data_IF_491961684001
#
_entry.id   IF_491961684001
#
_cell.length_a   1.000
_cell.length_b   1.000
_cell.length_c   1.000
_cell.angle_alpha   90.00
_cell.angle_beta   90.00
_cell.angle_gamma   90.00
#
_symmetry.space_group_name_H-M   'P 1'
#
loop_
_entity.id
_entity.type
_entity.pdbx_description
1 polymer ?
#
# COMPACT_ATOMS: atom_id res chain seq x y z
N UNK A 1 -57.40 -16.81 45.96
CA UNK A 1 -56.33 -17.14 46.62
C UNK A 1 -55.04 -17.19 45.23
N UNK A 2 -53.94 -16.31 45.65
CA UNK A 2 -52.98 -16.51 44.84
C UNK A 2 -52.02 -17.57 45.15
N UNK A 3 -51.70 -18.39 44.40
CA UNK A 3 -50.41 -19.42 44.24
C UNK A 3 -48.88 -19.24 44.65
N UNK A 4 -48.37 -19.17 45.45
CA UNK A 4 -47.02 -18.91 46.09
C UNK A 4 -45.97 -19.04 44.94
N UNK A 5 -45.23 -18.22 44.40
CA UNK A 5 -44.41 -19.01 43.43
C UNK A 5 -42.86 -18.96 44.21
N UNK A 6 -42.61 -20.63 44.38
CA UNK A 6 -41.52 -20.98 45.09
C UNK A 6 -39.89 -20.18 44.68
N UNK A 7 -39.28 -19.56 45.70
CA UNK A 7 -38.40 -18.94 45.12
C UNK A 7 -37.21 -19.71 44.77
N UNK A 8 -36.30 -18.94 43.80
CA UNK A 8 -34.84 -19.75 43.47
C UNK A 8 -33.93 -20.14 44.67
N UNK A 9 -33.64 -21.56 44.30
CA UNK A 9 -33.17 -22.12 45.98
C UNK A 9 -31.77 -22.02 45.15
N UNK A 10 -31.15 -20.74 45.74
CA UNK A 10 -29.31 -21.08 45.65
C UNK A 10 -28.52 -22.29 45.94
N UNK A 11 -27.85 -23.11 44.60
CA UNK A 11 -27.55 -24.36 45.29
C UNK A 11 -26.23 -23.98 45.41
N UNK A 12 -25.95 -24.18 46.62
CA UNK A 12 -24.64 -24.01 47.11
C UNK A 12 -24.14 -24.95 46.07
N UNK A 13 -22.71 -25.08 47.26
CA UNK A 13 -21.47 -25.68 46.63
C UNK A 13 -21.88 -27.26 47.21
N UNK A 14 -22.00 -28.65 46.31
CA UNK A 14 -22.71 -29.45 47.09
C UNK A 14 -21.65 -30.54 47.70
N UNK A 15 -19.55 -29.90 47.51
CA UNK A 15 -18.69 -30.40 48.21
C UNK A 15 -17.79 -29.29 48.55
N UNK A 16 -17.42 -28.72 49.66
CA UNK A 16 -17.02 -27.71 49.84
C UNK A 16 -15.43 -27.93 49.14
N UNK A 17 -14.76 -29.57 49.87
CA UNK A 17 -13.57 -29.66 49.90
C UNK A 17 -13.27 -30.29 48.78
N UNK A 18 -13.95 -30.64 47.69
CA UNK A 18 -14.05 -30.99 46.15
C UNK A 18 -13.86 -29.93 45.69
N UNK A 19 -14.47 -28.44 45.77
CA UNK A 19 -14.34 -27.65 44.82
C UNK A 19 -12.85 -27.02 45.35
N UNK A 20 -12.58 -27.03 46.40
CA UNK A 20 -11.25 -26.35 46.86
C UNK A 20 -10.10 -27.24 46.05
N UNK A 21 -10.04 -28.46 45.99
CA UNK A 21 -8.74 -29.27 45.70
C UNK A 21 -9.19 -28.93 43.91
N UNK A 22 -10.22 -29.14 43.15
CA UNK A 22 -10.17 -28.62 41.64
C UNK A 22 -9.90 -27.38 41.89
N UNK A 23 -9.67 -26.32 42.48
CA UNK A 23 -9.23 -24.82 42.43
C UNK A 23 -7.53 -25.00 42.48
N UNK A 24 -7.13 -25.69 43.65
CA UNK A 24 -6.05 -25.98 43.27
C UNK A 24 -4.92 -26.82 42.93
N UNK A 25 -5.95 -27.32 41.94
CA UNK A 25 -5.21 -28.68 40.56
C UNK A 25 -5.64 -27.18 39.83
N UNK A 26 -5.59 -26.65 39.60
CA UNK A 26 -6.44 -25.67 38.40
C UNK A 26 -4.97 -24.44 38.78
N UNK A 27 -4.94 -23.91 39.79
CA UNK A 27 -3.83 -23.09 40.19
C UNK A 27 -2.55 -23.51 40.20
N UNK A 28 -2.52 -25.20 40.86
CA UNK A 28 -0.59 -25.70 40.23
C UNK A 28 -0.40 -25.62 38.45
N UNK A 29 -1.30 -25.45 37.81
CA UNK A 29 -0.84 -25.19 35.94
C UNK A 29 -0.66 -23.95 36.04
N UNK A 30 -0.84 -22.91 36.87
CA UNK A 30 -0.55 -21.10 36.61
C UNK A 30 0.88 -20.73 36.47
N UNK A 31 1.24 -19.61 35.46
CA UNK A 31 2.77 -19.42 35.52
C UNK A 31 3.25 -19.33 36.61
N UNK A 32 4.63 -19.48 36.86
CA UNK A 32 5.76 -19.71 37.56
C UNK A 32 5.39 -20.71 38.37
N UNK A 33 4.77 -22.13 38.46
CA UNK A 33 4.86 -23.54 38.76
C UNK A 33 6.61 -23.93 38.42
N UNK A 34 6.47 -24.39 39.35
CA UNK A 34 8.05 -25.25 39.00
C UNK A 34 8.35 -26.37 37.79
N UNK A 35 8.89 -26.80 37.17
CA UNK A 35 9.07 -27.81 36.36
C UNK A 35 8.89 -29.11 36.79
N UNK A 36 7.88 -30.05 36.45
CA UNK A 36 7.75 -31.04 36.76
C UNK A 36 8.88 -32.04 36.86
N UNK A 37 10.07 -31.86 36.16
CA UNK A 37 11.06 -32.79 36.23
C UNK A 37 12.18 -31.80 36.06
N UNK A 38 13.37 -31.80 36.45
CA UNK A 38 14.51 -31.33 36.87
C UNK A 38 15.30 -31.31 35.82
N UNK A 39 15.22 -32.67 35.31
CA UNK A 39 16.24 -33.38 34.24
C UNK A 39 15.79 -32.83 32.63
N UNK A 40 14.52 -32.81 32.79
CA UNK A 40 13.73 -33.19 31.15
C UNK A 40 13.37 -31.86 30.77
N UNK A 41 14.40 -31.66 29.92
CA UNK A 41 14.02 -30.01 28.56
C UNK A 41 12.82 -29.87 27.83
N UNK A 42 11.88 -29.31 28.41
CA UNK A 42 10.85 -29.88 26.91
C UNK A 42 11.11 -28.97 25.84
N UNK A 43 10.26 -29.82 24.76
CA UNK A 43 10.65 -28.90 23.66
C UNK A 43 9.66 -27.58 23.70
N UNK A 44 10.13 -26.72 23.20
CA UNK A 44 9.68 -25.54 22.34
C UNK A 44 8.34 -25.73 21.70
N UNK A 45 7.00 -25.58 22.42
CA UNK A 45 5.88 -25.36 21.35
C UNK A 45 5.49 -25.11 20.00
N UNK A 46 6.27 -24.21 20.08
CA UNK A 46 6.29 -23.94 18.04
C UNK A 46 7.45 -24.83 17.49
N UNK A 47 8.37 -25.73 18.14
CA UNK A 47 8.88 -27.05 17.06
C UNK A 47 8.12 -27.76 17.37
N UNK A 48 7.62 -28.36 18.38
CA UNK A 48 6.39 -28.90 18.55
C UNK A 48 5.13 -28.97 17.50
N UNK A 49 4.99 -28.14 17.09
CA UNK A 49 4.39 -27.65 15.99
C UNK A 49 4.69 -28.17 14.63
N UNK A 50 6.16 -28.08 14.49
CA UNK A 50 6.73 -28.04 12.61
C UNK A 50 7.21 -29.32 13.12
N UNK A 51 7.14 -30.23 13.97
CA UNK A 51 7.34 -31.48 14.31
C UNK A 51 6.32 -32.30 13.57
N UNK A 52 5.05 -31.96 14.24
CA UNK A 52 3.59 -32.49 13.78
C UNK A 52 3.63 -32.35 12.68
N UNK A 53 3.79 -31.02 12.17
CA UNK A 53 3.02 -30.89 10.52
C UNK A 53 3.80 -31.73 9.41
N UNK A 54 5.45 -31.74 10.07
CA UNK A 54 6.63 -32.38 9.11
C UNK A 54 5.91 -34.26 9.36
N UNK A 55 5.67 -34.61 10.44
CA UNK A 55 4.78 -36.23 10.65
C UNK A 55 3.69 -36.28 9.71
N UNK A 56 2.76 -35.25 9.61
CA UNK A 56 1.32 -35.15 9.10
C UNK A 56 1.70 -35.08 7.65
N UNK A 57 2.71 -34.41 6.80
CA UNK A 57 2.79 -34.40 5.50
C UNK A 57 3.70 -35.66 5.27
N UNK A 58 4.51 -35.86 6.35
CA UNK A 58 5.49 -37.44 5.53
C UNK A 58 3.81 -38.96 5.73
N UNK A 59 3.01 -38.64 6.92
CA UNK A 59 2.10 -39.51 6.90
C UNK A 59 0.74 -39.74 6.19
N UNK A 60 1.44 -38.74 4.72
CA UNK A 60 0.56 -38.29 3.80
C UNK A 60 -1.31 -37.26 4.08
N UNK A 61 -1.44 -37.58 5.86
CA UNK A 61 -2.82 -36.46 5.95
C UNK A 61 -2.60 -35.07 5.67
N UNK A 62 -1.45 -34.96 5.56
CA UNK A 62 -1.14 -33.27 4.66
C UNK A 62 -0.69 -33.25 3.10
N UNK A 63 -1.11 -32.88 2.27
CA UNK A 63 -0.58 -32.94 0.68
C UNK A 63 -0.17 -31.38 0.51
N UNK A 64 0.84 -31.67 0.09
CA UNK A 64 1.53 -30.48 -0.27
C UNK A 64 1.07 -30.08 -1.79
N UNK A 65 0.66 -28.70 -1.69
CA UNK A 65 -0.32 -28.15 -2.48
C UNK A 65 0.85 -27.89 -3.59
N UNK A 66 0.58 -28.41 -4.71
CA UNK A 66 1.65 -28.03 -5.67
C UNK A 66 1.54 -26.53 -6.39
N UNK A 67 1.95 -25.54 -6.23
CA UNK A 67 1.05 -24.66 -6.99
C UNK A 67 1.59 -24.42 -8.48
N UNK A 68 0.47 -24.86 -9.26
CA UNK A 68 1.14 -25.02 -10.72
C UNK A 68 1.27 -23.44 -11.34
N UNK A 69 2.04 -23.22 -11.45
CA UNK A 69 1.94 -21.75 -12.24
C UNK A 69 1.16 -21.61 -13.27
N UNK A 70 -0.36 -20.93 -12.77
CA UNK A 70 -1.09 -20.04 -13.78
C UNK A 70 -0.57 -19.51 -14.77
N UNK A 71 -0.36 -20.23 -16.07
CA UNK A 71 -0.20 -19.11 -17.31
C UNK A 71 -1.29 -18.30 -17.88
N UNK A 72 -1.27 -16.75 -17.31
CA UNK A 72 -1.98 -16.13 -17.59
C UNK A 72 -2.25 -16.01 -19.22
N UNK A 73 -3.59 -16.64 -19.19
CA UNK A 73 -4.11 -16.40 -20.85
C UNK A 73 -3.75 -14.55 -20.83
N UNK A 74 -3.15 -14.40 -21.89
CA UNK A 74 -2.78 -13.23 -22.17
C UNK A 74 -4.14 -11.97 -22.47
N UNK A 75 -5.01 -12.32 -22.92
CA UNK A 75 -6.64 -12.46 -22.96
C UNK A 75 -7.94 -12.72 -22.36
N UNK A 76 -7.55 -13.07 -21.02
CA UNK A 76 -8.70 -13.47 -20.61
C UNK A 76 -9.53 -12.03 -19.53
N UNK A 77 -10.60 -11.87 -19.66
CA UNK A 77 -11.29 -10.69 -19.06
C UNK A 77 -11.39 -11.01 -17.68
N UNK A 78 -10.56 -10.02 -16.58
CA UNK A 78 -10.59 -10.00 -15.39
C UNK A 78 -11.99 -10.26 -14.66
N UNK A 79 -12.24 -11.35 -13.72
CA UNK A 79 -13.47 -11.81 -12.86
C UNK A 79 -12.93 -11.47 -11.56
N UNK A 80 -13.67 -10.73 -10.77
CA UNK A 80 -13.37 -10.30 -9.82
C UNK A 80 -14.65 -10.87 -8.59
N UNK A 81 -14.42 -11.28 -7.34
CA UNK A 81 -15.62 -11.76 -6.51
C UNK A 81 -16.28 -13.03 -6.98
N UNK A 82 -16.30 -14.02 -8.01
CA UNK A 82 -16.26 -15.00 -7.91
C UNK A 82 -15.78 -16.30 -6.64
N UNK A 83 -15.59 -15.50 -5.49
CA UNK A 83 -15.68 -16.57 -4.39
C UNK A 83 -16.67 -17.29 -3.93
N UNK A 84 -16.95 -18.67 -3.92
CA UNK A 84 -17.78 -19.29 -3.07
C UNK A 84 -17.77 -18.84 -1.86
N UNK A 85 -19.11 -18.38 -1.25
CA UNK A 85 -18.69 -17.87 0.16
C UNK A 85 -17.93 -19.10 1.12
N UNK A 86 -17.05 -18.76 1.90
CA UNK A 86 -16.76 -20.12 2.74
C UNK A 86 -17.73 -20.45 3.61
N UNK A 87 -18.17 -21.60 4.26
CA UNK A 87 -19.11 -21.62 5.18
C UNK A 87 -19.02 -20.50 6.27
N UNK A 88 -19.76 -19.66 6.46
CA UNK A 88 -19.57 -18.77 7.99
C UNK A 88 -20.27 -19.96 9.23
N UNK A 89 -19.61 -19.53 10.50
CA UNK A 89 -19.91 -20.31 11.22
C UNK A 89 -21.49 -20.23 11.32
N UNK A 90 -22.26 -21.14 12.31
CA UNK A 90 -23.96 -21.28 11.94
C UNK A 90 -24.55 -20.28 12.83
N UNK A 91 -23.64 -19.52 14.09
CA UNK A 91 -24.29 -18.32 14.01
C UNK A 91 -23.53 -17.59 14.45
N UNK A 92 -22.92 -17.01 12.54
CA UNK A 92 -22.43 -15.77 12.51
C UNK A 92 -23.71 -14.97 11.47
N UNK A 93 -23.69 -13.32 11.87
CA UNK A 93 -24.62 -13.02 10.59
C UNK A 93 -24.64 -13.52 8.92
N UNK A 94 -25.70 -13.61 8.08
CA UNK A 94 -25.44 -13.52 6.77
C UNK A 94 -24.26 -12.52 6.18
N UNK A 95 -23.36 -13.13 5.24
CA UNK A 95 -22.64 -12.02 4.62
C UNK A 95 -23.80 -11.11 3.70
N UNK A 96 -23.68 -9.37 3.46
CA UNK A 96 -23.94 -9.13 2.38
C UNK A 96 -23.58 -9.10 0.77
N UNK A 97 -24.77 -9.22 0.23
CA UNK A 97 -24.06 -9.45 -1.06
C UNK A 97 -23.33 -8.83 -1.77
N UNK A 98 -21.76 -9.15 -2.10
CA UNK A 98 -21.32 -8.10 -2.76
C UNK A 98 -21.29 -7.98 -4.30
N UNK A 99 -21.40 -6.75 -4.71
CA UNK A 99 -21.10 -6.92 -6.55
C UNK A 99 -19.92 -7.65 -6.97
N UNK A 100 -20.61 -8.11 -7.76
CA UNK A 100 -19.75 -8.98 -9.03
C UNK A 100 -18.88 -8.65 -10.15
N UNK A 101 -17.68 -8.05 -9.94
CA UNK A 101 -16.89 -7.34 -11.10
C UNK A 101 -16.58 -8.03 -12.20
N UNK A 102 -17.02 -8.24 -13.60
CA UNK A 102 -16.12 -8.47 -14.81
C UNK A 102 -15.85 -8.00 -15.81
N UNK A 103 -14.48 -7.70 -16.14
CA UNK A 103 -14.23 -6.68 -17.22
C UNK A 103 -15.17 -6.69 -18.29
N UNK A 104 -15.53 -5.38 -18.31
CA UNK A 104 -16.42 -5.42 -20.17
C UNK A 104 -15.65 -5.75 -21.33
N UNK A 105 -16.16 -6.36 -22.25
CA UNK A 105 -14.89 -6.43 -23.94
C UNK A 105 -14.19 -5.61 -24.11
N UNK A 106 -14.68 -3.64 -24.15
CA UNK A 106 -14.06 -2.98 -24.97
C UNK A 106 -13.26 -2.39 -23.51
N UNK A 107 -13.49 -2.53 -22.40
CA UNK A 107 -12.53 -1.92 -21.29
C UNK A 107 -11.45 -2.30 -20.74
N UNK A 108 -10.40 -1.05 -20.96
CA UNK A 108 -9.02 -0.85 -20.83
C UNK A 108 -8.76 -1.88 -19.45
N UNK A 109 -8.24 -2.35 -19.02
CA UNK A 109 -7.82 -2.67 -16.91
C UNK A 109 -7.77 -1.73 -16.16
N UNK A 110 -7.02 -0.72 -16.51
CA UNK A 110 -7.29 0.70 -15.83
C UNK A 110 -8.54 1.44 -15.64
N UNK A 111 -8.92 1.24 -16.57
CA UNK A 111 -10.40 1.95 -16.58
C UNK A 111 -11.61 1.05 -15.89
N UNK A 112 -11.23 -0.30 -15.68
CA UNK A 112 -11.83 -1.31 -14.85
C UNK A 112 -11.45 -1.38 -13.70
N UNK A 113 -10.10 -1.01 -13.14
CA UNK A 113 -10.36 -0.71 -11.77
C UNK A 113 -10.96 0.45 -11.33
N UNK A 114 -10.25 1.45 -11.89
CA UNK A 114 -11.40 2.81 -11.76
C UNK A 114 -12.65 2.59 -11.31
N UNK A 115 -13.57 1.47 -12.39
CA UNK A 115 -14.76 1.50 -11.96
C UNK A 115 -15.23 0.41 -10.66
N UNK A 116 -14.53 -0.42 -10.86
CA UNK A 116 -14.19 -1.57 -9.14
C UNK A 116 -14.17 -0.35 -8.34
N UNK A 117 -13.14 0.26 -8.15
CA UNK A 117 -12.73 1.39 -7.24
C UNK A 117 -13.88 2.46 -6.92
N UNK A 118 -14.74 2.55 -8.11
CA UNK A 118 -16.06 3.73 -8.07
C UNK A 118 -17.18 2.80 -6.93
N UNK A 119 -17.29 1.55 -7.71
CA UNK A 119 -18.44 0.73 -6.98
C UNK A 119 -18.01 0.31 -5.53
N UNK A 120 -17.11 -0.24 -5.46
CA UNK A 120 -16.87 -0.40 -3.92
C UNK A 120 -16.80 0.98 -3.12
N UNK A 121 -16.64 1.74 -3.33
CA UNK A 121 -16.78 3.17 -2.47
C UNK A 121 -18.46 3.05 -2.77
N UNK A 122 -19.18 3.38 -3.66
CA UNK A 122 -20.66 2.82 -3.34
C UNK A 122 -20.61 2.07 -2.67
N UNK A 123 -20.68 1.13 -2.81
CA UNK A 123 -21.20 0.06 -1.46
C UNK A 123 -20.22 0.27 -0.24
N UNK A 124 -19.38 0.90 0.42
CA UNK A 124 -18.80 1.41 1.76
C UNK A 124 -20.39 2.11 2.01
N UNK A 125 -20.68 2.93 0.69
CA UNK A 125 -21.17 4.42 1.42
C UNK A 125 -22.90 4.07 1.26
N UNK A 126 -23.13 3.13 0.70
CA UNK A 126 -24.15 2.29 1.02
C UNK A 126 -24.41 1.94 2.31
N UNK A 127 -23.14 0.70 2.63
CA UNK A 127 -23.38 0.20 3.82
C UNK A 127 -23.48 1.22 5.44
N UNK A 128 -22.81 2.39 5.16
CA UNK A 128 -22.82 3.36 5.67
C UNK A 128 -23.97 4.15 5.65
N UNK A 129 -24.83 3.98 4.91
CA UNK A 129 -26.54 4.81 4.61
C UNK A 129 -27.41 3.85 5.63
N UNK A 130 -27.09 2.46 5.17
CA UNK A 130 -28.01 1.66 5.41
C UNK A 130 -27.89 1.55 7.62
N UNK A 131 -26.68 1.51 8.38
CA UNK A 131 -26.50 2.04 9.27
C UNK A 131 -26.93 2.74 10.22
N UNK A 132 -26.73 4.06 9.31
CA UNK A 132 -27.35 5.28 9.61
C UNK A 132 -29.05 5.52 9.88
N UNK A 133 -29.98 5.03 9.10
CA UNK A 133 -30.94 5.16 8.62
C UNK A 133 -31.98 3.60 9.41
N UNK A 134 -30.95 2.70 9.54
CA UNK A 134 -31.69 1.06 9.85
C UNK A 134 -32.37 0.59 8.86
N UNK A 135 -31.71 0.70 7.82
CA UNK A 135 -32.27 0.36 5.98
C UNK A 135 -31.31 -0.93 6.28
N UNK A 136 -32.07 -1.61 4.81
CA UNK A 136 -31.17 -3.01 4.21
C UNK A 136 -31.42 -2.76 2.60
N UNK A 137 -30.24 -2.16 1.89
CA UNK A 137 -30.56 -2.51 0.40
C UNK A 137 -30.46 -3.68 -0.04
N UNK A 138 -31.59 -4.66 -0.65
CA UNK A 138 -31.32 -5.44 -1.20
C UNK A 138 -30.75 -6.22 -2.42
N UNK A 139 -30.23 -6.75 -2.58
CA UNK A 139 -29.18 -7.29 -4.16
C UNK A 139 -29.35 -8.36 -4.29
N UNK A 140 -29.58 -8.97 -5.66
CA UNK A 140 -29.32 -9.85 -6.03
C UNK A 140 -27.95 -10.61 -6.05
N UNK A 141 -28.39 -12.06 -5.55
CA UNK A 141 -27.12 -12.84 -5.30
C UNK A 141 -26.20 -13.07 -6.72
N UNK A 142 -26.64 -13.02 -7.41
CA UNK A 142 -26.37 -13.68 -8.84
C UNK A 142 -25.35 -12.47 -9.48
N UNK A 143 -26.44 -11.26 -9.63
CA UNK A 143 -25.56 -9.94 -10.55
C UNK A 143 -24.97 -8.97 -9.56
N UNK A 144 -25.65 -8.51 -8.33
CA UNK A 144 -25.00 -7.64 -7.35
C UNK A 144 -25.71 -6.38 -7.68
N UNK A 145 -27.10 -6.43 -8.65
CA UNK A 145 -27.49 -5.29 -8.47
C UNK A 145 -29.01 -4.82 -7.64
N UNK A 146 -29.16 -3.82 -7.48
CA UNK A 146 -30.15 -3.06 -6.41
C UNK A 146 -31.60 -3.86 -7.00
N UNK A 147 -32.75 -4.38 -5.94
CA UNK A 147 -34.27 -5.10 -6.72
C UNK A 147 -34.24 -4.15 -5.61
N UNK A 148 -34.11 -3.72 -4.09
CA UNK A 148 -35.11 -2.75 -2.96
C UNK A 148 -34.53 -2.16 -2.02
N UNK A 149 -35.19 -1.37 -1.09
CA UNK A 149 -34.99 -0.86 -0.15
C UNK A 149 -35.97 -1.91 1.18
N UNK A 150 -35.29 -2.25 2.38
CA UNK A 150 -36.16 -2.83 2.95
C UNK A 150 -35.70 -2.30 4.88
N UNK A 151 -36.78 -1.93 5.51
CA UNK A 151 -36.71 -1.80 7.01
C UNK A 151 -35.89 -2.86 7.38
N UNK A 152 -34.49 -2.48 8.45
CA UNK A 152 -33.50 -3.55 9.41
C UNK A 152 -34.06 -3.30 10.16
N UNK A 153 -34.52 -5.03 10.62
CA UNK A 153 -35.08 -5.39 11.99
C UNK A 153 -33.81 -5.16 13.10
N UNK A 154 -34.39 -3.99 14.47
CA UNK A 154 -33.33 -4.43 15.26
C UNK A 154 -32.37 -5.62 15.91
N UNK A 155 -31.61 -5.58 15.73
CA UNK A 155 -30.52 -6.73 15.78
C UNK A 155 -30.13 -6.87 17.81
N UNK A 156 -30.10 -8.04 18.62
CA UNK A 156 -29.93 -7.49 20.03
C UNK A 156 -28.28 -6.89 20.19
N UNK A 157 -27.29 -7.56 19.07
CA UNK A 157 -26.33 -7.21 19.22
C UNK A 157 -25.85 -5.87 18.58
N UNK A 158 -26.64 -5.23 17.65
CA UNK A 158 -26.10 -3.77 17.68
C UNK A 158 -26.95 -2.91 18.48
N UNK A 159 -28.27 -3.28 19.52
CA UNK A 159 -28.27 -2.79 20.81
C UNK A 159 -27.77 -2.60 21.70
N UNK A 160 -27.23 -3.91 22.23
CA UNK A 160 -26.06 -4.12 22.23
C UNK A 160 -24.88 -2.81 22.44
N UNK A 161 -24.50 -3.02 21.31
CA UNK A 161 -23.37 -1.88 21.01
C UNK A 161 -24.03 -0.70 20.98
N UNK A 162 -25.15 -0.23 20.87
CA UNK A 162 -25.23 1.14 21.03
C UNK A 162 -25.44 1.65 22.34
N UNK A 163 -25.75 0.31 23.25
CA UNK A 163 -25.90 0.84 24.83
C UNK A 163 -24.63 0.55 25.45
N UNK A 164 -23.79 0.22 24.83
CA UNK A 164 -21.96 0.21 25.26
C UNK A 164 -21.61 2.08 24.71
N UNK A 165 -22.11 2.06 23.58
CA UNK A 165 -21.42 3.36 23.38
C UNK A 165 -21.87 4.40 24.02
N UNK A 166 -23.13 4.12 24.34
CA UNK A 166 -23.65 5.44 25.44
C UNK A 166 -23.41 5.26 26.88
N UNK A 167 -22.97 4.19 27.23
CA UNK A 167 -22.43 3.41 28.50
C UNK A 167 -20.81 4.15 28.39
N UNK A 168 -19.74 4.06 27.76
CA UNK A 168 -18.91 4.45 27.73
C UNK A 168 -19.08 6.05 27.60
N UNK A 169 -19.89 6.76 26.57
CA UNK A 169 -20.14 8.41 26.86
C UNK A 169 -20.39 9.01 28.11
N UNK A 170 -20.89 8.20 28.71
CA UNK A 170 -21.55 8.67 29.98
C UNK A 170 -20.86 8.00 31.24
N UNK A 171 -19.80 6.98 31.35
CA UNK A 171 -18.69 6.51 31.77
C UNK A 171 -17.84 8.38 32.01
N UNK A 172 -17.37 8.99 30.44
CA UNK A 172 -16.15 9.74 30.37
C UNK A 172 -17.30 11.28 30.57
N UNK A 173 -18.49 11.45 30.86
CA UNK A 173 -19.55 12.35 30.87
C UNK A 173 -19.49 12.52 32.77
N UNK A 174 -19.35 11.24 33.45
CA UNK A 174 -18.91 10.71 34.36
C UNK A 174 -17.91 10.95 35.57
N UNK A 175 -16.97 10.61 34.61
CA UNK A 175 -14.99 10.70 35.26
C UNK A 175 -15.28 11.86 35.18
N UNK A 176 -15.51 13.22 33.99
CA UNK A 176 -15.53 14.28 34.25
C UNK A 176 -16.22 14.87 34.84
N UNK A 177 -17.32 14.83 36.09
CA UNK A 177 -17.63 15.08 37.22
C UNK A 177 -17.23 14.83 38.50
N UNK A 178 -16.20 13.80 38.62
CA UNK A 178 -15.76 13.70 39.73
C UNK A 178 -14.13 13.02 40.32
N UNK A 179 -13.14 13.24 39.48
CA UNK A 179 -11.62 13.39 39.41
C UNK A 179 -11.00 14.09 38.14
N UNK A 180 -10.01 14.88 38.48
CA UNK A 180 -9.21 15.51 37.84
C UNK A 180 -9.76 17.13 37.53
N UNK A 181 -9.19 18.06 38.29
CA UNK A 181 -9.19 19.36 37.53
C UNK A 181 -8.49 19.35 36.39
N UNK A 182 -8.11 18.64 34.85
CA UNK A 182 -8.16 19.27 33.91
C UNK A 182 -8.96 20.78 33.50
N UNK A 183 -8.31 21.84 33.93
CA UNK A 183 -8.16 23.01 33.08
C UNK A 183 -8.95 22.82 32.22
N UNK A 184 -10.10 22.95 31.55
CA UNK A 184 -10.55 23.19 30.08
C UNK A 184 -9.51 24.05 29.43
N UNK A 185 -8.30 24.01 28.52
CA UNK A 185 -7.76 24.59 27.64
C UNK A 185 -8.54 25.81 27.03
N UNK A 186 -7.86 27.23 27.37
CA UNK A 186 -8.72 27.82 26.92
C UNK A 186 -8.76 28.47 25.52
N UNK A 187 -9.83 29.16 24.90
CA UNK A 187 -9.52 29.16 23.39
C UNK A 187 -8.74 29.15 22.43
N UNK A 188 -7.49 30.42 23.29
CA UNK A 188 -5.75 30.71 22.78
C UNK A 188 -5.32 29.43 22.66
N UNK A 189 -5.17 28.56 24.36
CA UNK A 189 -4.36 27.19 24.23
C UNK A 189 -4.15 26.24 23.21
N UNK A 190 -6.21 25.97 22.71
CA UNK A 190 -6.62 25.12 21.61
C UNK A 190 -6.02 25.59 20.38
N UNK A 191 -5.79 27.16 20.03
CA UNK A 191 -5.62 27.77 19.16
C UNK A 191 -3.53 27.84 19.19
N UNK A 192 -3.32 27.92 19.86
CA UNK A 192 -1.22 27.53 19.96
C UNK A 192 -1.25 25.95 19.57
N UNK A 193 -2.44 25.25 20.15
CA UNK A 193 -1.97 23.50 20.07
C UNK A 193 -2.35 23.42 18.75
N UNK A 194 -3.11 23.70 17.77
CA UNK A 194 -3.33 23.49 17.07
C UNK A 194 -2.45 24.09 15.99
N UNK A 195 -1.68 24.99 15.80
CA UNK A 195 -0.55 26.03 15.08
C UNK A 195 0.74 25.21 15.44
N UNK A 196 0.69 24.72 16.91
CA UNK A 196 1.89 23.92 17.25
C UNK A 196 1.97 22.31 16.16
N UNK A 197 0.78 21.54 16.06
CA UNK A 197 0.14 20.47 15.17
C UNK A 197 0.63 20.77 13.99
N UNK A 198 0.05 21.93 13.30
CA UNK A 198 0.14 22.05 11.93
C UNK A 198 1.92 22.52 11.81
N UNK A 199 2.37 23.41 12.76
CA UNK A 199 4.24 22.87 12.56
C UNK A 199 5.13 21.54 12.26
N UNK A 200 4.56 20.81 13.36
CA UNK A 200 4.95 19.38 13.50
C UNK A 200 4.59 18.64 12.46
N UNK A 201 3.39 18.83 12.17
CA UNK A 201 2.97 18.26 10.71
C UNK A 201 3.93 18.50 9.70
N UNK A 202 3.72 20.09 9.19
CA UNK A 202 5.11 20.47 8.07
C UNK A 202 6.34 20.16 7.85
N UNK A 203 6.65 19.76 9.21
CA UNK A 203 8.30 19.58 9.89
C UNK A 203 8.06 17.77 9.39
N UNK A 204 7.44 16.88 9.29
CA UNK A 204 7.31 15.65 9.01
C UNK A 204 7.38 15.29 7.43
N UNK A 205 6.32 16.09 7.09
CA UNK A 205 6.23 16.38 5.26
C UNK A 205 7.78 17.18 4.69
N UNK A 206 8.04 17.66 5.58
CA UNK A 206 9.49 18.51 5.38
C UNK A 206 10.76 17.50 5.81
N UNK A 207 10.68 16.28 6.03
CA UNK A 207 11.80 14.84 6.39
C UNK A 207 11.20 14.15 5.23
N UNK A 208 11.52 15.06 3.81
CA UNK A 208 11.92 14.27 2.31
C UNK A 208 13.00 13.10 2.83
N UNK A 209 12.35 11.67 3.14
CA UNK A 209 13.40 10.64 3.59
C UNK A 209 14.98 10.87 2.83
N UNK A 210 15.18 11.24 1.52
CA UNK A 210 15.58 11.90 0.22
C UNK A 210 16.52 12.74 0.69
N UNK A 211 16.15 13.93 1.32
CA UNK A 211 17.06 14.70 1.48
C UNK A 211 18.59 14.54 2.56
N UNK A 212 18.04 13.62 3.62
CA UNK A 212 18.84 12.89 4.11
C UNK A 212 19.62 12.13 3.55
N UNK A 213 19.39 11.62 2.40
CA UNK A 213 20.72 11.24 1.36
C UNK A 213 20.85 11.72 0.28
N UNK A 214 21.54 12.54 0.10
CA UNK A 214 22.24 13.83 -0.42
C UNK A 214 23.29 14.00 0.86
N UNK A 215 24.55 13.43 -0.54
CA UNK A 215 26.02 13.45 -0.05
C UNK A 215 26.05 14.97 -0.71
N UNK A 216 26.63 15.76 0.11
CA UNK A 216 27.52 17.27 -0.31
C UNK A 216 29.10 16.94 -0.46
N UNK A 217 29.17 17.06 -1.90
CA UNK A 217 30.36 16.79 -2.56
C UNK A 217 31.05 17.90 -2.93
N UNK A 218 32.06 18.36 -2.01
CA UNK A 218 33.00 19.37 -2.07
C UNK A 218 33.23 19.98 -3.64
N UNK A 219 34.32 21.06 -4.20
CA UNK A 219 34.70 21.07 -5.60
C UNK A 219 36.36 20.87 -5.24
N UNK A 220 36.56 19.86 -6.25
CA UNK A 220 37.44 18.65 -5.97
C UNK A 220 37.32 17.56 -5.89
N UNK A 221 36.45 16.77 -5.10
CA UNK A 221 35.83 15.65 -4.85
C UNK A 221 36.09 14.26 -6.17
N UNK A 222 36.65 13.70 -6.29
CA UNK A 222 36.62 12.96 -7.56
C UNK A 222 35.89 11.65 -7.35
N UNK A 223 34.53 11.56 -7.55
CA UNK A 223 33.19 10.75 -7.34
C UNK A 223 33.78 9.27 -8.72
N UNK A 224 33.91 8.22 -8.10
CA UNK A 224 33.85 6.79 -8.65
C UNK A 224 32.83 7.01 -9.30
N UNK A 225 32.39 6.75 -10.68
CA UNK A 225 31.15 6.45 -11.27
C UNK A 225 30.83 5.14 -10.80
N UNK A 226 29.13 5.09 -10.22
CA UNK A 226 28.90 3.89 -9.97
C UNK A 226 28.99 2.19 -10.83
N UNK A 227 29.08 0.82 -10.40
CA UNK A 227 30.02 0.35 -11.55
C UNK A 227 28.48 0.05 -12.35
N UNK A 228 29.15 -0.54 -13.74
CA UNK A 228 28.21 -0.47 -14.47
C UNK A 228 27.73 -2.02 -14.42
N UNK A 229 26.00 -2.00 -14.28
CA UNK A 229 25.64 -3.56 -14.37
C UNK A 229 25.60 -3.70 -16.16
N UNK A 230 26.70 -4.67 -16.02
CA UNK A 230 26.48 -5.39 -17.96
C UNK A 230 25.55 -6.09 -17.83
N UNK A 231 24.94 -6.64 -16.81
CA UNK A 231 24.41 -7.94 -16.74
C UNK A 231 23.03 -7.97 -17.02
N UNK A 232 22.33 -8.10 -17.96
CA UNK A 232 20.57 -8.40 -18.26
C UNK A 232 19.94 -9.03 -17.03
N UNK A 233 18.72 -8.43 -16.61
CA UNK A 233 18.39 -9.27 -15.66
C UNK A 233 17.68 -10.41 -16.17
N UNK A 234 17.38 -11.26 -15.33
CA UNK A 234 16.98 -13.05 -15.98
C UNK A 234 15.60 -12.99 -16.74
N UNK A 235 14.90 -11.92 -16.97
CA UNK A 235 13.55 -12.02 -17.48
C UNK A 235 13.37 -10.39 -17.90
N UNK A 236 14.21 -10.12 -18.65
CA UNK A 236 14.44 -8.93 -19.63
C UNK A 236 13.91 -9.22 -20.82
N UNK A 237 12.80 -9.35 -21.78
CA UNK A 237 13.27 -9.65 -23.10
C UNK A 237 13.44 -8.22 -24.15
N UNK A 238 14.43 -9.20 -24.82
CA UNK A 238 15.61 -8.08 -25.56
C UNK A 238 14.83 -7.00 -26.55
N UNK A 239 13.35 -7.52 -26.61
CA UNK A 239 12.27 -6.40 -27.90
C UNK A 239 12.19 -5.34 -27.02
N UNK A 240 11.80 -5.53 -25.46
CA UNK A 240 11.32 -4.38 -24.52
C UNK A 240 12.83 -3.37 -23.94
N UNK A 241 13.93 -4.01 -24.48
CA UNK A 241 15.19 -3.28 -23.78
C UNK A 241 15.41 -2.21 -24.31
N UNK A 242 14.94 -1.69 -25.01
CA UNK A 242 14.53 0.28 -26.28
C UNK A 242 14.60 0.74 -24.92
N UNK A 243 15.50 1.87 -24.54
CA UNK A 243 15.75 3.33 -23.51
C UNK A 243 14.09 3.58 -23.24
N UNK A 244 13.25 3.53 -22.16
CA UNK A 244 12.09 3.92 -22.33
C UNK A 244 12.48 5.90 -22.71
N UNK A 245 11.37 5.91 -23.62
CA UNK A 245 11.90 7.11 -24.49
C UNK A 245 12.09 6.66 -26.43
N UNK A 246 12.79 5.43 -26.39
CA UNK A 246 13.14 5.03 -27.59
C UNK A 246 11.89 3.89 -28.09
N UNK A 247 10.90 4.96 -28.53
CA UNK A 247 9.52 4.44 -29.62
C UNK A 247 9.98 4.33 -30.92
N UNK A 248 10.05 3.22 -31.61
CA UNK A 248 10.31 3.90 -32.93
C UNK A 248 8.53 4.62 -34.05
N UNK A 249 8.73 5.95 -34.11
CA UNK A 249 7.98 6.11 -34.35
C UNK A 249 7.28 5.86 -35.57
N UNK A 250 6.07 6.31 -36.14
CA UNK A 250 5.67 5.91 -37.81
C UNK A 250 6.92 6.32 -38.41
N UNK A 251 7.46 8.13 -38.32
CA UNK A 251 7.73 8.45 -38.82
C UNK A 251 9.57 7.81 -38.95
N UNK A 252 10.02 7.38 -38.06
CA UNK A 252 11.28 6.24 -38.26
C UNK A 252 10.88 5.44 -39.38
N UNK A 253 9.86 4.68 -39.22
CA UNK A 253 9.90 3.69 -40.60
C UNK A 253 9.79 3.80 -41.83
N UNK A 254 9.14 5.42 -42.17
CA UNK A 254 8.85 6.26 -42.68
C UNK A 254 10.56 6.68 -43.79
N UNK A 255 11.03 6.97 -43.18
CA UNK A 255 12.55 7.88 -43.15
C UNK A 255 13.25 6.35 -43.42
N UNK A 256 13.55 5.31 -42.34
CA UNK A 256 14.11 3.86 -43.00
C UNK A 256 13.46 3.32 -43.94
N UNK A 257 12.00 3.58 -44.71
CA UNK A 257 12.50 2.87 -45.86
C UNK A 257 13.30 3.73 -47.39
N UNK A 258 13.09 4.52 -47.16
CA UNK A 258 13.96 5.21 -48.27
C UNK A 258 15.83 5.64 -47.86
N UNK A 259 15.97 4.89 -46.48
CA UNK A 259 17.50 4.71 -46.52
C UNK A 259 18.08 3.62 -46.43
N UNK A 260 17.41 2.30 -47.29
CA UNK A 260 17.88 1.37 -47.48
C UNK A 260 19.01 0.92 -48.90
N UNK A 261 19.26 1.95 -49.38
CA UNK A 261 20.57 2.29 -50.10
C UNK A 261 21.91 2.60 -49.49
N UNK A 262 21.91 2.34 -47.95
CA UNK A 262 22.92 3.17 -47.38
C UNK A 262 23.08 2.36 -46.14
N UNK A 263 24.27 1.71 -45.92
CA UNK A 263 24.13 0.81 -44.63
C UNK A 263 25.49 1.82 -43.98
N UNK A 264 24.72 1.37 -42.63
CA UNK A 264 25.07 2.03 -41.10
C UNK A 264 25.50 3.38 -41.25
N UNK A 265 24.81 3.13 -39.99
CA UNK A 265 24.89 5.07 -39.32
C UNK A 265 25.31 4.37 -37.65
N UNK A 266 26.42 3.44 -37.26
CA UNK A 266 26.70 3.59 -35.77
C UNK A 266 28.03 4.24 -36.13
N UNK A 267 28.15 6.21 -35.99
CA UNK A 267 29.43 6.50 -36.03
C UNK A 267 29.16 8.08 -36.56
N UNK A 268 28.94 8.58 -34.80
CA UNK A 268 28.79 10.18 -34.55
C UNK A 268 29.97 10.64 -35.52
N UNK A 269 30.23 10.97 -36.95
CA UNK A 269 31.35 11.29 -37.88
C UNK A 269 31.70 12.92 -36.71
N UNK A 270 33.01 12.53 -36.30
CA UNK A 270 33.56 13.47 -35.62
C UNK A 270 33.89 14.41 -36.90
N UNK A 271 33.80 15.79 -36.93
CA UNK A 271 33.68 16.96 -37.72
C UNK A 271 34.87 17.07 -37.65
N UNK A 272 36.25 17.05 -38.46
CA UNK A 272 37.32 17.30 -38.46
C UNK A 272 37.56 18.69 -38.27
N UNK A 273 38.29 19.26 -37.31
CA UNK A 273 38.29 20.51 -37.37
C UNK A 273 39.51 20.95 -37.70
N UNK A 274 40.14 20.25 -37.89
CA UNK A 274 41.65 20.84 -38.21
C UNK A 274 41.60 20.87 -39.86
N UNK A 275 40.47 21.31 -40.38
CA UNK A 275 40.73 21.34 -41.96
C UNK A 275 40.57 23.31 -42.46
N UNK A 276 40.23 23.62 -43.63
CA UNK A 276 39.55 24.70 -44.74
C UNK A 276 38.08 24.82 -43.36
N UNK A 277 38.12 25.80 -43.36
CA UNK A 277 36.52 26.45 -43.26
C UNK A 277 35.51 26.15 -43.68
N UNK A 278 35.88 25.42 -45.29
CA UNK A 278 34.80 26.50 -46.32
C UNK A 278 34.09 24.24 -46.72
N UNK A 279 35.14 23.62 -45.87
CA UNK A 279 34.79 21.93 -45.49
C UNK A 279 33.85 21.81 -44.65
N UNK A 280 33.63 22.57 -43.27
CA UNK A 280 32.61 21.95 -42.23
C UNK A 280 31.54 22.54 -42.68
N UNK A 281 30.58 21.92 -41.84
CA UNK A 281 29.11 22.26 -42.31
C UNK A 281 28.54 23.53 -42.17
N UNK A 282 27.67 23.64 -42.72
CA UNK A 282 26.95 25.49 -42.46
C UNK A 282 27.18 26.32 -41.10
N UNK A 283 26.25 25.32 -40.49
CA UNK A 283 25.90 25.46 -39.33
C UNK A 283 26.94 25.75 -38.14
N UNK A 284 28.32 24.67 -38.48
CA UNK A 284 29.54 24.60 -37.51
C UNK A 284 30.53 25.80 -38.00
N UNK A 285 30.54 26.59 -39.14
CA UNK A 285 30.97 27.56 -40.31
C UNK A 285 30.39 28.41 -39.33
N UNK A 286 29.07 28.60 -39.69
CA UNK A 286 28.60 30.31 -38.98
C UNK A 286 28.85 30.50 -37.72
N UNK A 287 28.85 29.07 -36.62
CA UNK A 287 29.61 29.34 -34.92
C UNK A 287 30.48 29.52 -35.06
N UNK A 288 31.39 29.40 -35.86
CA UNK A 288 33.23 29.75 -35.93
C UNK A 288 33.40 31.28 -35.89
N UNK A 289 32.83 31.40 -37.36
CA UNK A 289 32.54 33.03 -37.91
C UNK A 289 32.15 33.96 -36.61
N UNK A 290 30.75 33.66 -36.17
CA UNK A 290 30.52 34.78 -34.91
C UNK A 290 31.55 34.33 -33.54
N UNK A 291 32.08 33.27 -33.30
CA UNK A 291 33.30 33.64 -32.33
C UNK A 291 34.08 33.99 -32.80
N UNK A 292 34.73 34.25 -33.76
CA UNK A 292 35.60 35.23 -34.28
C UNK A 292 35.37 36.67 -34.75
N UNK A 293 34.48 37.11 -34.66
CA UNK A 293 33.81 38.87 -34.48
C UNK A 293 33.98 38.95 -33.26
N UNK A 294 33.23 37.98 -32.56
CA UNK A 294 32.96 38.27 -30.94
C UNK A 294 34.71 38.58 -30.17
N UNK A 295 35.76 37.66 -30.52
CA UNK A 295 36.85 37.34 -30.01
C UNK A 295 37.79 39.29 -30.50
N UNK A 296 37.45 39.42 -31.76
CA UNK A 296 38.00 40.55 -32.72
C UNK A 296 37.08 42.01 -32.28
N UNK A 297 35.95 41.77 -32.04
CA UNK A 297 35.39 43.30 -31.52
C UNK A 297 35.85 42.80 -29.81
N UNK A 298 36.38 42.04 -29.17
CA UNK A 298 36.80 42.36 -27.62
C UNK A 298 37.65 42.55 -27.99
N UNK A 299 38.92 42.22 -28.60
CA UNK A 299 40.54 42.68 -28.78
C UNK A 299 40.38 44.01 -28.60
N UNK A 300 39.45 44.69 -30.22
CA UNK A 300 39.34 46.34 -30.71
C UNK A 300 38.97 46.71 -29.24
N UNK A 301 38.09 46.25 -28.43
CA UNK A 301 37.88 47.12 -27.18
C UNK A 301 38.65 47.22 -26.30
N UNK A 302 39.35 46.01 -26.01
CA UNK A 302 40.56 45.95 -24.96
C UNK A 302 41.72 47.29 -25.47
N UNK A 303 41.47 46.93 -26.63
CA UNK A 303 43.24 47.96 -27.16
C UNK A 303 42.27 49.54 -27.46
N UNK A 304 41.34 49.93 -27.49
CA UNK A 304 40.76 51.30 -27.75
C UNK A 304 40.84 51.36 -25.94
N UNK A 305 40.45 50.49 -24.91
CA UNK A 305 40.74 51.08 -23.73
C UNK A 305 42.25 51.34 -23.19
N UNK A 306 42.93 50.38 -23.32
CA UNK A 306 44.59 50.70 -23.11
C UNK A 306 45.28 51.84 -23.76
N UNK A 307 44.43 52.17 -25.04
CA UNK A 307 44.72 53.86 -25.53
C UNK A 307 43.90 54.32 -25.00
N UNK A 308 43.36 54.34 -24.24
CA UNK A 308 42.87 55.89 -23.58
C UNK A 308 43.43 55.82 -21.97
N UNK A 309 44.09 55.31 -21.69
CA UNK A 309 44.23 54.96 -20.01
C UNK A 309 45.84 55.37 -20.73
N UNK A 310 46.44 55.55 -21.15
CA UNK A 310 47.70 56.43 -21.80
C UNK A 310 47.80 57.65 -22.08
#
# INVERSE_FOLDING_TARGET
MGRKIPGKKHRGVKDPTKQQKKRLSELNKVINAPPRDKDEQAIPKSLERVMKLKQSVKDGKMMKKNTKKKTKLKNQLIVMGNHHPQIAHPKARPEKVVPVFSQRPDECGKAFLNRVNSETQAFLNETAFEDKYGVEVKRDPSTGNIEGLSKRSKDEIDELMRLKLKHSNTKKKKKKKKDTETTRLTKAQKRKHKLELKKTKKLQDNIDEFKVFKETIEFGDVVHAPPELKIKPKKADASHSERPGRRRLLLDSLFKSHDKSAENPTGVKSVNRSGKRKDLPVGERRQLEERQKEAITAYRNLKSRKAADL
#
